data_IF_013658189037
#
_entry.id   IF_013658189037
#
_cell.length_a   1.000
_cell.length_b   1.000
_cell.length_c   1.000
_cell.angle_alpha   90.00
_cell.angle_beta   90.00
_cell.angle_gamma   90.00
#
_symmetry.space_group_name_H-M   'P 1'
#
loop_
_entity.id
_entity.type
_entity.pdbx_description
1 polymer ?
#
# COMPACT_ATOMS: atom_id res chain seq x y z
N UNK A 1 -9.33 -9.32 11.95
CA UNK A 1 -8.28 -9.36 11.51
C UNK A 1 -7.50 -8.83 12.46
N UNK A 2 -6.77 -9.94 13.07
CA UNK A 2 -5.59 -9.40 14.55
C UNK A 2 -5.00 -8.24 14.09
N UNK A 3 -5.16 -7.31 15.37
CA UNK A 3 -4.26 -5.42 15.16
C UNK A 3 -3.37 -5.67 16.11
N UNK A 4 -1.86 -5.32 15.86
CA UNK A 4 -0.93 -5.40 16.84
C UNK A 4 -1.63 -3.92 18.02
N UNK A 5 -1.66 -4.44 19.29
CA UNK A 5 -2.06 -3.67 20.22
C UNK A 5 -1.19 -2.11 20.52
N UNK A 6 -2.19 -1.14 19.56
CA UNK A 6 -1.12 -0.04 19.51
C UNK A 6 -2.51 0.87 19.58
N UNK A 7 -2.76 1.70 21.09
CA UNK A 7 -3.88 2.37 21.59
C UNK A 7 -4.18 3.56 20.98
N UNK A 8 -3.60 4.27 20.49
CA UNK A 8 -3.91 6.10 20.21
C UNK A 8 -3.61 5.66 18.46
N UNK A 9 -3.81 5.08 17.85
CA UNK A 9 -3.56 5.52 16.43
C UNK A 9 -4.88 4.74 15.70
N UNK A 10 -5.91 3.80 16.51
CA UNK A 10 -6.76 2.98 16.10
C UNK A 10 -7.57 4.05 14.84
N UNK A 11 -8.72 4.81 15.42
CA UNK A 11 -9.39 5.56 15.09
C UNK A 11 -9.07 6.04 13.35
N UNK A 12 -8.20 6.97 13.61
CA UNK A 12 -7.25 7.22 12.26
C UNK A 12 -7.07 6.21 11.53
N UNK A 13 -6.77 5.30 11.64
CA UNK A 13 -6.42 4.38 10.71
C UNK A 13 -7.52 3.81 10.13
N UNK A 14 -8.41 3.94 10.62
CA UNK A 14 -10.01 2.99 10.32
C UNK A 14 -10.83 3.71 9.21
N UNK A 15 -10.18 5.44 9.17
CA UNK A 15 -11.35 5.96 8.85
C UNK A 15 -10.33 6.26 7.30
N UNK A 16 -9.15 6.29 7.53
CA UNK A 16 -8.24 6.59 6.18
C UNK A 16 -8.76 5.13 5.13
N UNK A 17 -8.76 4.03 6.42
CA UNK A 17 -8.99 2.78 5.44
C UNK A 17 -10.59 3.12 4.89
N UNK A 18 -11.34 3.01 5.47
CA UNK A 18 -13.09 3.64 5.05
C UNK A 18 -12.96 4.26 4.03
N UNK A 19 -12.13 5.88 3.54
CA UNK A 19 -11.79 6.73 2.76
C UNK A 19 -11.29 5.85 1.65
N UNK A 20 -10.02 5.26 1.52
CA UNK A 20 -9.73 5.08 0.43
C UNK A 20 -10.13 4.19 -0.03
N UNK A 21 -11.02 2.71 0.18
CA UNK A 21 -11.87 1.69 -0.34
C UNK A 21 -13.37 2.67 -1.31
N UNK A 22 -13.67 3.40 -0.27
CA UNK A 22 -14.91 4.79 -0.76
C UNK A 22 -14.49 5.09 -1.92
N UNK A 23 -13.12 5.63 -2.50
CA UNK A 23 -12.94 6.21 -3.32
C UNK A 23 -12.37 5.50 -3.91
N UNK A 24 -12.07 4.26 -4.13
CA UNK A 24 -11.65 3.39 -4.97
C UNK A 24 -12.59 2.12 -5.22
N UNK A 25 -14.14 2.46 -5.31
CA UNK A 25 -14.55 1.51 -5.06
C UNK A 25 -15.23 0.52 -6.55
N UNK A 26 -14.49 1.23 -7.34
CA UNK A 26 -15.01 0.37 -8.77
C UNK A 26 -13.20 -0.10 -9.20
N UNK A 27 -12.42 0.75 -8.63
CA UNK A 27 -11.01 0.03 -9.33
C UNK A 27 -10.63 -0.96 -8.34
N UNK A 28 -10.97 -0.96 -6.84
CA UNK A 28 -10.59 -2.04 -6.79
C UNK A 28 -10.62 -3.63 -7.18
N UNK A 29 -12.02 -3.60 -8.29
CA UNK A 29 -12.01 -4.84 -8.65
C UNK A 29 -11.30 -5.40 -9.95
N UNK A 30 -11.02 -6.52 -9.74
CA UNK A 30 -9.92 -7.01 -10.56
C UNK A 30 -8.15 -6.16 -10.70
N UNK A 31 -8.11 -5.57 -9.46
CA UNK A 31 -7.19 -5.14 -9.71
C UNK A 31 -5.85 -6.20 -8.59
N UNK A 32 -4.52 -5.28 -9.37
CA UNK A 32 -3.64 -5.97 -8.45
C UNK A 32 -3.19 -5.57 -7.15
N UNK A 33 -2.99 -5.38 -6.07
CA UNK A 33 -2.83 -4.82 -4.80
C UNK A 33 -1.29 -4.80 -4.17
N UNK A 34 -0.72 -4.04 -4.48
CA UNK A 34 0.50 -4.00 -3.55
C UNK A 34 0.68 -3.32 -2.44
N UNK A 35 1.07 -4.11 -1.24
CA UNK A 35 1.04 -3.21 -0.22
C UNK A 35 2.40 -2.84 0.37
N UNK A 36 3.50 -2.09 0.17
CA UNK A 36 5.29 -1.77 0.59
C UNK A 36 5.92 -2.33 1.89
N UNK A 37 4.53 -1.46 2.85
CA UNK A 37 4.58 -1.85 4.54
C UNK A 37 3.53 -1.85 4.75
N UNK A 38 3.57 -3.62 4.87
CA UNK A 38 2.19 -4.14 5.05
C UNK A 38 1.70 -4.14 6.63
N UNK A 39 2.28 -4.19 7.70
CA UNK A 39 2.22 -4.41 8.62
C UNK A 39 2.09 -5.50 8.81
N UNK A 40 0.47 -5.60 9.18
CA UNK A 40 -0.71 -7.02 9.48
C UNK A 40 -1.38 -7.33 8.37
N UNK A 41 -0.96 -6.39 7.28
CA UNK A 41 -1.96 -6.28 5.80
C UNK A 41 -2.72 -6.80 5.65
N UNK A 42 -3.36 -5.08 6.58
CA UNK A 42 -4.85 -4.42 6.74
C UNK A 42 -5.54 -4.31 5.04
N UNK A 43 -4.77 -2.93 4.77
CA UNK A 43 -5.05 -2.93 3.25
C UNK A 43 -5.34 -3.82 1.89
N UNK A 44 -4.03 -4.41 1.73
CA UNK A 44 -4.55 -5.25 0.66
C UNK A 44 -5.18 -6.65 0.80
N UNK A 45 -5.80 -6.88 2.56
CA UNK A 45 -6.40 -8.19 2.64
C UNK A 45 -7.98 -7.47 2.89
N UNK A 46 -8.15 -6.17 2.88
CA UNK A 46 -9.68 -5.42 2.74
C UNK A 46 -9.99 -5.38 1.01
N UNK A 47 -9.17 -4.97 0.98
CA UNK A 47 -8.86 -4.72 -1.34
C UNK A 47 -9.27 -6.68 -1.92
N UNK A 48 -8.65 -7.24 -1.54
CA UNK A 48 -8.82 -8.93 -1.90
C UNK A 48 -10.41 -9.01 -1.34
N UNK A 49 -11.03 -8.80 -0.10
CA UNK A 49 -12.68 -8.85 0.09
C UNK A 49 -13.02 -8.39 -0.71
N UNK A 50 -13.35 -7.01 -1.07
CA UNK A 50 -14.09 -6.05 -2.31
C UNK A 50 -13.27 -6.59 -3.56
N UNK A 51 -12.56 -7.47 -3.78
CA UNK A 51 -13.10 -8.22 -4.84
C UNK A 51 -11.39 -7.90 -5.74
N UNK A 52 -10.44 -7.54 -5.39
CA UNK A 52 -9.16 -7.29 -5.74
C UNK A 52 -8.62 -9.13 -6.75
N UNK A 53 -8.00 -9.17 -7.40
CA UNK A 53 -7.59 -10.56 -7.89
C UNK A 53 -6.07 -11.01 -7.29
N UNK A 54 -5.24 -10.14 -7.15
CA UNK A 54 -4.23 -10.41 -6.27
C UNK A 54 -3.99 -9.67 -5.65
N UNK A 55 -2.87 -9.68 -4.23
CA UNK A 55 -1.96 -9.32 -3.45
C UNK A 55 -0.46 -9.53 -3.34
N UNK A 56 0.53 -8.53 -3.21
CA UNK A 56 1.69 -9.03 -2.70
C UNK A 56 1.92 -7.80 -1.73
N UNK A 57 2.67 -8.73 -0.88
CA UNK A 57 3.01 -7.71 0.62
C UNK A 57 4.70 -8.01 0.84
N UNK A 58 4.78 -6.68 1.44
CA UNK A 58 5.98 -6.90 2.33
C UNK A 58 6.13 -6.02 3.02
N UNK A 59 6.85 -6.85 4.22
CA UNK A 59 7.17 -6.28 5.37
C UNK A 59 8.40 -7.05 6.28
N UNK A 60 9.28 -6.50 6.68
CA UNK A 60 10.79 -6.57 7.00
C UNK A 60 10.73 -7.09 8.53
N UNK A 61 9.24 -6.99 9.18
CA UNK A 61 9.43 -7.43 10.40
C UNK A 61 8.96 -8.49 10.70
N UNK A 62 9.72 -9.72 11.11
CA UNK A 62 9.14 -10.68 11.93
C UNK A 62 7.78 -11.17 12.89
N UNK A 63 7.79 -10.33 13.34
CA UNK A 63 6.61 -10.39 14.01
C UNK A 63 5.31 -9.81 13.38
N UNK A 64 5.85 -8.70 12.86
CA UNK A 64 4.54 -8.44 12.11
C UNK A 64 4.32 -9.32 11.00
N UNK A 65 4.88 -9.66 10.07
CA UNK A 65 4.93 -10.57 8.97
C UNK A 65 4.11 -11.99 9.42
N UNK A 66 4.31 -12.92 10.90
CA UNK A 66 3.63 -13.54 11.57
C UNK A 66 2.38 -13.20 11.79
N UNK A 67 1.93 -12.11 12.18
CA UNK A 67 0.86 -11.60 12.11
C UNK A 67 -0.25 -11.58 10.54
N UNK A 68 0.38 -11.21 9.44
CA UNK A 68 0.14 -10.99 8.03
C UNK A 68 -0.27 -12.30 7.81
N UNK A 69 0.83 -13.14 8.13
CA UNK A 69 0.20 -14.93 7.58
C UNK A 69 -0.99 -15.05 8.36
N UNK A 70 -1.07 -15.37 9.21
CA UNK A 70 -2.16 -15.48 10.26
C UNK A 70 -3.64 -14.70 9.81
N UNK A 71 -3.36 -13.62 9.43
CA UNK A 71 -4.55 -12.81 8.89
C UNK A 71 -4.56 -13.11 7.33
N UNK A 72 -3.65 -13.47 6.30
CA UNK A 72 -3.82 -14.35 5.31
C UNK A 72 -5.04 -15.76 4.92
N UNK A 73 -4.28 -16.09 6.27
CA UNK A 73 -5.10 -17.88 6.19
C UNK A 73 -6.59 -17.55 6.52
N UNK A 74 -7.05 -16.72 7.62
CA UNK A 74 -8.30 -16.11 7.78
C UNK A 74 -9.13 -15.89 6.43
N UNK A 75 -8.39 -14.68 6.09
CA UNK A 75 -9.49 -14.52 4.90
C UNK A 75 -9.41 -15.54 3.99
N UNK A 76 -8.33 -15.83 3.36
CA UNK A 76 -8.34 -17.06 2.49
C UNK A 76 -9.39 -17.97 3.06
N UNK A 77 -9.60 -18.63 4.09
CA UNK A 77 -10.87 -19.38 4.42
C UNK A 77 -12.21 -19.02 4.38
N UNK A 78 -12.30 -17.10 4.53
CA UNK A 78 -13.48 -16.56 4.25
C UNK A 78 -14.44 -16.85 2.88
N UNK A 79 -12.99 -16.30 1.98
CA UNK A 79 -13.35 -15.77 0.59
C UNK A 79 -13.51 -17.22 -0.07
N UNK A 80 -12.82 -18.48 0.14
CA UNK A 80 -13.55 -19.86 -0.74
C UNK A 80 -13.42 -19.72 -1.84
N UNK A 81 -12.49 -18.76 -2.44
CA UNK A 81 -11.88 -18.77 -3.78
C UNK A 81 -10.41 -18.51 -3.98
N UNK A 82 -9.84 -18.75 -5.05
CA UNK A 82 -8.56 -19.07 -5.69
C UNK A 82 -8.13 -17.74 -5.65
N UNK A 83 -7.31 -16.89 -4.56
CA UNK A 83 -6.49 -15.48 -4.72
C UNK A 83 -5.00 -15.81 -4.57
N UNK A 84 -4.37 -15.47 -5.76
CA UNK A 84 -3.07 -15.02 -5.76
C UNK A 84 -2.99 -13.82 -4.71
N UNK A 85 -1.87 -14.53 -3.84
CA UNK A 85 -1.11 -13.65 -2.67
C UNK A 85 0.24 -14.49 -2.57
N UNK A 86 0.91 -13.05 -2.58
CA UNK A 86 2.93 -13.56 -2.68
C UNK A 86 2.93 -12.67 -1.10
N UNK A 87 4.13 -12.58 -0.36
CA UNK A 87 4.16 -12.21 0.97
C UNK A 87 5.82 -12.07 0.65
N UNK A 88 7.17 -11.33 1.03
CA UNK A 88 8.25 -11.20 1.44
C UNK A 88 8.48 -11.04 2.74
N UNK A 89 9.22 -11.42 3.68
CA UNK A 89 9.82 -10.78 4.94
C UNK A 89 11.26 -10.35 4.63
N UNK A 90 11.03 -9.55 3.62
CA UNK A 90 12.57 -8.54 3.59
C UNK A 90 11.65 -6.85 3.26
N UNK A 91 12.99 -6.38 3.21
CA UNK A 91 13.04 -4.69 3.62
C UNK A 91 12.30 -4.35 1.83
N UNK A 92 11.00 -3.16 1.53
CA UNK A 92 10.27 -3.61 0.12
C UNK A 92 11.59 -2.39 -0.56
N UNK A 93 12.44 -1.37 0.07
CA UNK A 93 12.90 -1.04 -0.42
C UNK A 93 14.31 -1.51 -1.76
N UNK A 94 14.32 -3.09 -1.79
CA UNK A 94 15.11 -3.58 -2.28
C UNK A 94 14.13 -4.18 -3.95
N UNK A 95 13.23 -4.69 -3.66
CA UNK A 95 11.58 -5.07 -4.34
C UNK A 95 10.97 -4.05 -5.13
N UNK A 96 10.93 -2.92 -5.00
CA UNK A 96 10.10 -1.70 -4.85
C UNK A 96 10.89 -1.93 -7.10
N UNK A 97 11.92 -1.37 -6.80
CA UNK A 97 12.84 -1.03 -8.11
C UNK A 97 12.71 -2.15 -9.19
N UNK A 98 12.50 -3.38 -8.74
CA UNK A 98 12.17 -4.14 -9.63
C UNK A 98 10.89 -5.03 -9.43
N UNK A 99 10.05 -4.53 -8.60
CA UNK A 99 8.73 -4.71 -8.88
C UNK A 99 8.35 -5.38 -10.66
N UNK A 100 7.26 -6.24 -10.01
CA UNK A 100 6.44 -7.13 -11.57
C UNK A 100 4.64 -6.21 -11.17
N UNK A 101 5.00 -5.35 -12.40
CA UNK A 101 4.06 -4.84 -12.46
C UNK A 101 2.66 -5.19 -13.50
N UNK A 102 1.43 -5.93 -13.50
CA UNK A 102 0.29 -7.19 -14.19
C UNK A 102 -0.03 -5.88 -15.29
N UNK A 103 -0.02 -6.98 -16.17
CA UNK A 103 -0.33 -5.63 -17.68
C UNK A 103 -1.74 -6.53 -17.78
N UNK A 104 -2.87 -5.26 -18.41
CA UNK A 104 -4.17 -5.62 -18.47
C UNK A 104 -4.93 -5.58 -17.39
N UNK A 105 -4.79 -5.02 -16.07
CA UNK A 105 -5.28 -4.70 -14.76
C UNK A 105 -4.70 -3.73 -13.87
N UNK A 106 -5.36 -3.02 -13.25
CA UNK A 106 -5.14 -1.86 -12.62
C UNK A 106 -3.79 -2.43 -11.41
N UNK A 107 -3.35 -2.10 -11.64
CA UNK A 107 -1.63 -2.04 -9.98
C UNK A 107 -1.93 -0.74 -9.22
N UNK A 108 -2.26 -0.86 -8.33
CA UNK A 108 -2.38 -0.21 -6.97
C UNK A 108 -1.43 -0.98 -5.96
N UNK A 109 -0.47 0.65 -5.84
CA UNK A 109 0.42 0.17 -4.72
C UNK A 109 0.66 1.61 -3.95
N UNK A 110 0.08 1.06 -2.68
CA UNK A 110 -0.27 1.37 -1.57
C UNK A 110 1.08 1.30 -0.74
N UNK A 111 1.42 2.60 0.17
CA UNK A 111 2.71 2.76 0.94
C UNK A 111 2.22 3.36 1.92
N UNK A 112 2.62 3.13 3.20
CA UNK A 112 2.15 3.61 3.94
C UNK A 112 3.33 3.27 5.13
N UNK A 113 4.57 4.37 4.52
CA UNK A 113 6.02 3.94 5.47
C UNK A 113 5.90 4.98 7.28
N UNK A 114 6.66 4.37 7.91
CA UNK A 114 6.63 4.94 8.82
C UNK A 114 7.51 6.62 9.15
N UNK A 115 6.76 7.12 9.59
CA UNK A 115 6.21 8.89 10.03
C UNK A 115 7.63 9.20 9.84
N UNK A 116 8.57 10.09 9.40
CA UNK A 116 9.91 10.84 9.15
C UNK A 116 10.02 11.74 10.89
N UNK A 117 8.37 12.12 11.18
CA UNK A 117 8.68 12.15 12.61
C UNK A 117 8.74 11.38 14.19
N UNK A 118 8.78 10.11 13.55
CA UNK A 118 8.87 9.15 14.17
C UNK A 118 10.46 8.30 14.47
N UNK A 119 11.38 8.95 13.86
CA UNK A 119 12.93 9.16 13.66
C UNK A 119 13.47 8.10 12.50
N UNK A 120 12.34 8.29 11.26
CA UNK A 120 12.70 7.92 9.74
C UNK A 120 12.96 8.85 9.06
N UNK A 121 13.72 9.84 9.62
CA UNK A 121 14.27 10.82 8.44
C UNK A 121 14.67 10.17 7.03
N UNK A 122 13.99 10.79 6.01
CA UNK A 122 14.46 10.61 4.73
C UNK A 122 14.15 9.46 4.17
N UNK A 123 13.04 8.72 4.76
CA UNK A 123 12.14 7.46 4.50
C UNK A 123 11.33 7.99 3.08
N UNK A 124 10.12 8.61 3.08
CA UNK A 124 9.66 9.32 1.98
C UNK A 124 10.13 9.99 0.45
N UNK A 125 11.92 10.36 0.96
CA UNK A 125 12.87 10.49 -0.43
C UNK A 125 13.13 8.96 -0.77
N UNK A 126 13.78 7.96 -0.11
CA UNK A 126 13.65 7.11 -0.30
C UNK A 126 12.65 6.00 -1.16
N UNK A 127 11.27 5.97 -0.92
CA UNK A 127 10.32 5.97 -1.53
C UNK A 127 9.82 6.46 -2.94
N UNK A 128 10.09 8.09 -3.27
CA UNK A 128 10.46 8.40 -4.21
C UNK A 128 10.97 8.11 -5.41
N UNK A 129 12.82 7.72 -4.84
CA UNK A 129 13.45 7.01 -5.92
C UNK A 129 13.29 5.51 -6.05
N UNK A 130 13.14 5.26 -5.16
CA UNK A 130 12.63 3.53 -5.49
C UNK A 130 11.45 3.62 -6.74
N UNK A 131 10.54 4.75 -6.59
CA UNK A 131 9.40 4.72 -7.60
C UNK A 131 9.56 5.22 -8.93
N UNK A 132 10.75 5.73 -8.79
CA UNK A 132 11.41 7.09 -9.73
C UNK A 132 11.87 5.22 -11.14
N UNK A 133 12.71 5.04 -10.05
CA UNK A 133 13.28 3.49 -10.62
C UNK A 133 12.52 2.09 -11.29
N UNK A 134 11.59 2.30 -10.26
CA UNK A 134 9.85 1.50 -10.56
C UNK A 134 9.62 1.70 -12.15
N UNK A 135 8.94 3.12 -12.16
CA UNK A 135 8.22 3.89 -13.47
C UNK A 135 9.45 4.24 -14.59
N UNK A 136 10.75 4.14 -14.97
CA UNK A 136 11.73 3.84 -15.48
C UNK A 136 11.29 3.00 -15.99
N UNK A 137 11.15 1.78 -15.92
CA UNK A 137 11.04 -0.06 -16.38
C UNK A 137 9.41 0.30 -17.26
N UNK A 138 8.59 0.65 -17.05
CA UNK A 138 7.14 0.91 -17.28
C UNK A 138 6.77 2.30 -18.34
N UNK A 139 6.61 2.10 -19.55
CA UNK A 139 6.70 3.40 -20.47
C UNK A 139 4.89 3.39 -20.33
N UNK A 140 3.96 2.46 -20.69
CA UNK A 140 2.64 2.47 -20.13
C UNK A 140 1.93 1.50 -19.23
N UNK A 141 1.63 1.76 -17.87
CA UNK A 141 1.54 0.77 -17.26
C UNK A 141 -0.48 1.35 -16.27
N UNK A 142 -1.00 0.23 -16.19
CA UNK A 142 -1.99 0.91 -15.25
C UNK A 142 -1.58 0.82 -14.24
N UNK A 143 -0.83 1.69 -13.95
CA UNK A 143 -0.96 2.25 -11.86
C UNK A 143 -0.78 3.45 -11.34
N UNK A 144 -1.75 2.97 -10.51
CA UNK A 144 -2.07 4.14 -9.02
C UNK A 144 -1.11 3.89 -7.89
N UNK A 145 -0.67 5.27 -7.80
CA UNK A 145 0.36 4.88 -6.23
C UNK A 145 -0.15 5.42 -5.45
N UNK A 146 -0.76 5.27 -4.36
CA UNK A 146 -1.50 5.40 -3.11
C UNK A 146 -0.28 5.31 -1.77
N UNK A 147 0.45 6.98 -1.31
CA UNK A 147 1.29 7.11 -0.54
C UNK A 147 0.54 7.66 0.97
N UNK A 148 0.35 7.19 1.81
CA UNK A 148 -0.07 7.46 3.15
C UNK A 148 0.94 8.17 3.78
N UNK A 149 0.80 9.83 4.55
CA UNK A 149 2.21 10.28 4.77
C UNK A 149 1.90 11.48 6.28
N UNK A 150 2.78 12.47 5.97
CA UNK A 150 2.18 13.31 7.36
C UNK A 150 1.79 14.21 6.52
N UNK A 151 0.71 14.82 7.31
CA UNK A 151 0.34 15.74 6.53
C UNK A 151 1.13 17.08 6.39
N UNK A 152 2.29 17.58 7.35
CA UNK A 152 2.97 18.27 7.28
C UNK A 152 3.88 18.22 5.82
N UNK A 153 4.69 16.93 5.29
CA UNK A 153 4.90 16.95 4.62
C UNK A 153 4.61 17.06 3.38
N UNK A 154 4.92 17.94 2.08
CA UNK A 154 4.81 18.53 0.88
C UNK A 154 5.07 17.35 -0.20
N UNK A 155 4.24 16.76 -0.24
CA UNK A 155 4.61 15.89 -1.36
C UNK A 155 4.99 16.21 -3.06
N UNK A 156 5.75 15.70 -3.57
CA UNK A 156 5.94 16.12 -4.66
C UNK A 156 5.04 16.42 -5.91
N UNK A 157 5.03 17.44 -7.16
CA UNK A 157 3.75 17.46 -7.49
C UNK A 157 3.74 16.34 -8.78
N UNK A 158 4.49 15.60 -8.78
CA UNK A 158 4.70 14.65 -9.96
C UNK A 158 5.91 13.46 -9.78
N UNK A 159 5.56 12.17 -9.61
CA UNK A 159 6.55 11.02 -9.59
C UNK A 159 7.27 10.37 -10.76
N UNK A 160 8.15 11.13 -11.16
CA UNK A 160 8.49 10.97 -12.94
C UNK A 160 7.07 11.51 -13.61
N UNK A 161 6.58 9.84 -14.50
CA UNK A 161 5.53 10.81 -15.41
C UNK A 161 3.97 10.62 -14.28
N UNK A 162 3.96 9.95 -13.36
CA UNK A 162 2.68 10.32 -12.77
C UNK A 162 2.97 11.64 -11.97
N UNK A 163 1.32 11.64 -12.02
CA UNK A 163 1.02 13.57 -11.41
C UNK A 163 -0.13 13.20 -10.50
N UNK A 164 0.02 14.32 -9.31
CA UNK A 164 -1.01 13.97 -8.29
C UNK A 164 -2.28 14.16 -9.21
N UNK A 165 -3.14 13.19 -8.32
CA UNK A 165 -4.73 13.42 -8.90
C UNK A 165 -5.47 13.35 -8.05
N UNK A 166 -5.50 13.40 -6.70
CA UNK A 166 -5.92 13.49 -5.66
C UNK A 166 -4.83 13.74 -4.26
N UNK A 167 -5.53 15.04 -3.23
CA UNK A 167 -5.06 14.75 -1.90
C UNK A 167 -6.32 14.61 -1.19
N UNK A 168 -6.42 13.93 0.30
CA UNK A 168 -7.12 14.23 1.26
C UNK A 168 -6.37 13.72 2.94
N UNK A 169 -6.85 15.10 3.61
CA UNK A 169 -5.84 14.97 4.76
C UNK A 169 -7.19 14.56 5.83
N UNK A 170 -6.29 13.39 6.61
CA UNK A 170 -7.27 13.22 8.03
C UNK A 170 -6.20 13.58 9.26
N UNK A 171 -6.26 14.71 9.71
CA UNK A 171 -5.68 15.38 11.12
C UNK A 171 -3.96 15.35 10.24
N UNK A 172 -3.72 14.24 11.10
CA UNK A 172 -2.20 14.59 10.94
C UNK A 172 -1.70 13.33 10.04
N UNK A 173 -2.47 13.00 9.31
CA UNK A 173 -2.13 11.79 8.16
C UNK A 173 -2.87 12.16 6.84
N UNK A 174 -2.05 12.37 5.62
CA UNK A 174 -2.91 12.64 4.16
C UNK A 174 -2.61 11.27 3.48
N UNK A 175 -3.64 11.19 2.28
CA UNK A 175 -3.02 10.45 1.28
C UNK A 175 -2.91 11.20 0.07
N UNK A 176 -2.21 10.68 -0.36
CA UNK A 176 -1.89 11.56 -2.04
C UNK A 176 -2.02 10.14 -3.12
N UNK A 177 -2.51 10.56 -3.93
CA UNK A 177 -2.97 9.20 -5.35
C UNK A 177 -2.36 10.09 -6.51
N UNK A 178 -1.19 9.09 -6.82
CA UNK A 178 -0.32 9.63 -8.18
C UNK A 178 -0.88 8.41 -9.09
N UNK A 179 -1.19 9.34 -10.88
CA UNK A 179 -1.48 8.82 -11.78
C UNK A 179 -0.99 9.33 -12.96
#
# INVERSE_FOLDING_TARGET
>A
LNLPNTSSTRPTKAIVRESFFNALQAEIKGAHFIEAFSGSASMGLEALSRGAKSAVFFEQNKDAHATLLENISLVKNRLKKEIEIQTFLDDAFKHLPTLRLKNGVLNILYLDPPFETSGFLGIYEKCFQALERLLERFNQTNLLVVFEHESVHEMPKSLATLAIIKQKKFGKTTLTYFQ
#
